data_IF_447812611537
#
_entry.id   IF_447812611537
#
_cell.length_a   1.000
_cell.length_b   1.000
_cell.length_c   1.000
_cell.angle_alpha   90.00
_cell.angle_beta   90.00
_cell.angle_gamma   90.00
#
_symmetry.space_group_name_H-M   'P 1'
#
loop_
_entity.id
_entity.type
_entity.pdbx_description
1 polymer ?
#
# COMPACT_ATOMS: atom_id res chain seq x y z
N UNK A 1 -29.56 -6.08 -41.74
CA UNK A 1 -29.66 -5.88 -40.44
C UNK A 1 -30.08 -6.91 -39.61
N UNK A 2 -29.07 -7.45 -39.21
CA UNK A 2 -28.93 -8.73 -38.40
C UNK A 2 -29.44 -8.17 -37.03
N UNK A 3 -30.60 -8.61 -36.61
CA UNK A 3 -30.98 -8.64 -35.01
C UNK A 3 -30.08 -9.41 -34.11
N UNK A 4 -29.49 -9.05 -33.30
CA UNK A 4 -28.36 -9.19 -32.27
C UNK A 4 -29.14 -10.83 -31.83
N UNK A 5 -28.63 -12.22 -31.70
CA UNK A 5 -28.82 -13.22 -31.17
C UNK A 5 -29.62 -12.67 -29.78
N UNK A 6 -29.44 -12.05 -28.68
CA UNK A 6 -29.89 -11.78 -27.42
C UNK A 6 -31.44 -11.34 -27.67
N UNK A 7 -31.42 -10.16 -28.41
CA UNK A 7 -32.80 -9.82 -28.77
C UNK A 7 -33.89 -10.93 -29.46
N UNK A 8 -33.27 -11.76 -30.17
CA UNK A 8 -34.24 -12.70 -30.77
C UNK A 8 -34.42 -13.47 -29.82
N UNK A 9 -33.37 -13.79 -28.62
CA UNK A 9 -34.17 -15.05 -27.43
C UNK A 9 -34.88 -14.02 -26.27
N UNK A 10 -35.00 -12.91 -26.76
CA UNK A 10 -35.51 -11.94 -25.60
C UNK A 10 -37.10 -11.70 -25.81
N UNK A 11 -37.28 -11.71 -27.34
CA UNK A 11 -38.67 -11.56 -27.55
C UNK A 11 -39.36 -12.88 -27.78
N UNK A 12 -38.56 -13.68 -27.70
CA UNK A 12 -39.14 -15.13 -27.53
C UNK A 12 -39.72 -15.73 -26.40
N UNK A 13 -38.98 -15.42 -25.58
CA UNK A 13 -39.16 -15.67 -23.70
C UNK A 13 -40.23 -14.35 -23.67
N UNK A 14 -40.44 -13.21 -24.08
CA UNK A 14 -41.21 -12.63 -23.35
C UNK A 14 -42.86 -13.14 -24.34
N UNK A 15 -42.57 -13.92 -25.56
CA UNK A 15 -43.49 -14.09 -26.08
C UNK A 15 -44.31 -15.35 -25.48
N UNK A 16 -43.80 -16.32 -24.38
CA UNK A 16 -43.52 -17.51 -24.74
C UNK A 16 -44.56 -16.94 -22.72
N UNK A 17 -43.89 -15.46 -22.40
CA UNK A 17 -44.71 -15.46 -21.02
C UNK A 17 -46.40 -14.95 -21.18
N UNK A 18 -46.21 -14.03 -22.39
CA UNK A 18 -47.14 -13.79 -23.01
C UNK A 18 -48.60 -14.92 -23.48
N UNK A 19 -48.29 -16.35 -24.10
CA UNK A 19 -48.62 -17.39 -24.11
C UNK A 19 -49.00 -17.96 -22.86
N UNK A 20 -48.32 -18.18 -21.70
CA UNK A 20 -48.69 -18.81 -20.66
C UNK A 20 -49.32 -18.42 -19.66
N UNK A 21 -49.63 -16.94 -19.81
CA UNK A 21 -50.35 -16.08 -19.16
C UNK A 21 -51.73 -16.16 -19.63
N UNK A 22 -51.80 -16.31 -21.29
CA UNK A 22 -52.79 -16.26 -21.81
C UNK A 22 -53.66 -17.85 -21.64
N UNK A 23 -53.16 -18.75 -21.66
CA UNK A 23 -53.39 -20.03 -21.70
C UNK A 23 -53.73 -20.40 -20.31
N UNK A 24 -53.22 -19.59 -19.32
CA UNK A 24 -54.19 -19.61 -17.81
C UNK A 24 -55.94 -19.49 -17.99
N UNK A 25 -56.02 -18.61 -18.94
CA UNK A 25 -57.41 -18.38 -18.58
C UNK A 25 -58.57 -19.48 -19.39
N UNK A 26 -58.23 -20.25 -19.89
CA UNK A 26 -59.23 -21.83 -20.78
C UNK A 26 -58.47 -23.13 -19.70
N UNK A 27 -57.26 -22.93 -18.77
CA UNK A 27 -57.24 -24.03 -17.71
C UNK A 27 -57.96 -23.45 -16.94
N UNK A 28 -58.41 -22.25 -16.28
CA UNK A 28 -58.87 -22.22 -14.88
C UNK A 28 -60.25 -21.98 -15.52
N UNK A 29 -60.56 -22.01 -16.70
CA UNK A 29 -62.17 -22.49 -17.10
C UNK A 29 -62.68 -23.83 -17.49
N UNK A 30 -62.15 -24.49 -17.82
CA UNK A 30 -62.30 -25.71 -18.23
C UNK A 30 -61.67 -26.73 -18.28
N UNK A 31 -60.71 -26.79 -17.20
CA UNK A 31 -59.49 -27.94 -16.26
C UNK A 31 -59.94 -28.20 -14.77
N UNK A 32 -59.93 -26.94 -13.99
CA UNK A 32 -60.33 -26.94 -12.90
C UNK A 32 -61.56 -27.26 -12.50
N UNK A 33 -62.22 -28.35 -11.51
CA UNK A 33 -63.13 -29.34 -11.37
C UNK A 33 -63.96 -28.21 -10.39
N UNK A 34 -65.47 -27.79 -10.94
CA UNK A 34 -66.09 -27.04 -9.85
C UNK A 34 -65.68 -26.50 -8.04
N UNK A 35 -65.57 -27.86 -7.97
CA UNK A 35 -66.15 -28.43 -6.76
C UNK A 35 -64.62 -27.98 -5.47
N UNK A 36 -63.35 -27.89 -6.33
CA UNK A 36 -62.27 -27.42 -5.87
C UNK A 36 -61.79 -25.87 -5.29
N UNK A 37 -62.50 -24.78 -5.96
CA UNK A 37 -62.43 -23.70 -5.73
C UNK A 37 -63.87 -22.87 -6.14
N UNK A 38 -64.22 -21.95 -4.90
CA UNK A 38 -65.35 -20.74 -5.78
C UNK A 38 -65.08 -20.05 -6.57
N UNK A 39 -63.56 -19.64 -6.64
CA UNK A 39 -63.48 -19.03 -7.78
C UNK A 39 -61.98 -19.10 -8.52
N UNK A 40 -61.86 -19.89 -9.44
CA UNK A 40 -61.01 -20.64 -9.95
C UNK A 40 -60.05 -19.61 -10.58
N UNK A 41 -60.32 -18.56 -11.17
CA UNK A 41 -59.65 -17.99 -11.68
C UNK A 41 -58.21 -17.01 -10.83
N UNK A 42 -59.23 -16.68 -9.41
CA UNK A 42 -57.77 -15.94 -8.94
C UNK A 42 -56.55 -16.39 -8.15
N UNK A 43 -56.98 -17.69 -8.04
CA UNK A 43 -55.73 -18.54 -6.79
C UNK A 43 -54.67 -18.98 -8.60
N UNK A 44 -55.12 -19.11 -9.86
CA UNK A 44 -54.24 -19.37 -11.02
C UNK A 44 -53.42 -18.31 -11.83
N UNK A 45 -54.27 -17.34 -11.61
CA UNK A 45 -53.14 -16.08 -11.88
C UNK A 45 -52.75 -15.60 -10.94
N UNK A 46 -52.63 -15.48 -9.61
CA UNK A 46 -51.87 -14.92 -8.54
C UNK A 46 -50.67 -16.25 -8.41
N UNK A 47 -51.15 -17.64 -8.46
CA UNK A 47 -49.95 -18.67 -8.71
C UNK A 47 -48.78 -18.32 -9.74
N UNK A 48 -49.44 -18.10 -11.19
CA UNK A 48 -48.35 -17.13 -12.16
C UNK A 48 -47.69 -16.10 -11.82
N UNK A 49 -48.46 -15.28 -11.60
CA UNK A 49 -47.47 -13.56 -10.61
C UNK A 49 -46.63 -13.92 -9.73
N UNK A 50 -46.72 -15.14 -9.03
CA UNK A 50 -45.87 -15.60 -8.04
C UNK A 50 -44.68 -16.15 -8.96
N UNK A 51 -44.94 -16.84 -9.59
CA UNK A 51 -43.80 -17.71 -10.59
C UNK A 51 -43.06 -16.66 -11.23
N UNK A 52 -43.72 -15.66 -12.20
CA UNK A 52 -42.90 -15.06 -12.72
C UNK A 52 -42.34 -13.60 -11.74
N UNK A 53 -42.58 -13.42 -10.75
CA UNK A 53 -41.75 -12.49 -9.87
C UNK A 53 -40.91 -13.39 -9.56
N UNK A 54 -40.73 -14.47 -8.90
CA UNK A 54 -39.86 -15.23 -8.73
C UNK A 54 -38.63 -15.75 -9.07
N UNK A 55 -39.19 -15.91 -10.54
CA UNK A 55 -37.78 -16.14 -11.68
C UNK A 55 -37.19 -14.87 -12.04
N UNK A 56 -38.10 -13.28 -11.92
CA UNK A 56 -37.66 -12.19 -12.02
C UNK A 56 -36.40 -12.17 -11.03
N UNK A 57 -36.85 -12.16 -10.00
CA UNK A 57 -36.09 -12.11 -8.79
C UNK A 57 -34.43 -12.81 -8.59
N UNK A 58 -34.99 -14.30 -9.24
CA UNK A 58 -33.57 -15.19 -9.39
C UNK A 58 -33.12 -14.31 -10.76
N UNK A 59 -33.21 -14.32 -11.56
CA UNK A 59 -32.84 -13.19 -12.97
C UNK A 59 -31.87 -12.35 -12.11
N UNK A 60 -32.48 -11.41 -11.04
CA UNK A 60 -31.49 -10.20 -10.83
C UNK A 60 -30.43 -10.90 -9.52
N UNK A 61 -30.72 -12.16 -9.21
CA UNK A 61 -29.76 -12.47 -8.17
C UNK A 61 -28.37 -13.31 -8.95
N UNK A 62 -28.68 -13.61 -10.10
CA UNK A 62 -27.78 -14.32 -11.14
C UNK A 62 -27.13 -13.17 -11.57
N UNK A 63 -27.89 -11.73 -11.91
CA UNK A 63 -26.90 -10.87 -12.71
C UNK A 63 -26.37 -10.32 -11.74
N UNK A 64 -26.77 -10.31 -10.51
CA UNK A 64 -25.77 -9.12 -9.50
C UNK A 64 -24.47 -10.54 -8.87
N UNK A 65 -24.60 -11.72 -8.82
CA UNK A 65 -23.46 -12.37 -8.56
C UNK A 65 -22.16 -12.86 -9.82
N UNK A 66 -22.79 -12.87 -11.34
CA UNK A 66 -21.72 -12.97 -12.67
C UNK A 66 -21.65 -11.45 -12.28
N UNK A 67 -22.12 -9.69 -11.96
CA UNK A 67 -21.48 -8.39 -11.90
C UNK A 67 -20.40 -8.75 -10.38
N UNK A 68 -20.90 -9.46 -9.62
CA UNK A 68 -19.62 -9.25 -8.55
C UNK A 68 -17.95 -10.44 -9.26
N UNK A 69 -18.28 -11.27 -9.98
CA UNK A 69 -17.70 -12.03 -10.30
C UNK A 69 -16.63 -11.01 -11.46
N UNK A 70 -17.43 -10.83 -12.22
CA UNK A 70 -17.03 -10.06 -13.16
C UNK A 70 -15.95 -8.54 -12.79
N UNK A 71 -16.66 -7.82 -11.48
CA UNK A 71 -16.04 -6.87 -10.98
C UNK A 71 -14.75 -7.38 -10.23
N UNK A 72 -14.46 -8.69 -9.57
CA UNK A 72 -13.32 -9.10 -8.99
C UNK A 72 -12.39 -9.66 -9.84
N UNK A 73 -12.71 -10.22 -11.43
CA UNK A 73 -11.49 -10.30 -12.71
C UNK A 73 -11.56 -9.28 -12.37
N UNK A 74 -11.78 -8.20 -12.88
CA UNK A 74 -11.44 -6.65 -13.09
C UNK A 74 -10.54 -6.48 -12.74
N UNK A 75 -10.88 -6.41 -10.92
CA UNK A 75 -10.09 -5.90 -10.08
C UNK A 75 -8.61 -6.73 -10.17
N UNK A 76 -8.86 -7.45 -10.05
CA UNK A 76 -7.61 -8.72 -10.33
C UNK A 76 -6.13 -8.27 -11.28
N UNK A 77 -6.98 -8.26 -12.27
CA UNK A 77 -6.09 -7.52 -14.33
C UNK A 77 -5.78 -6.18 -13.44
N UNK A 78 -6.20 -5.32 -12.58
CA UNK A 78 -6.08 -4.15 -12.71
C UNK A 78 -4.58 -3.95 -11.86
N UNK A 79 -4.77 -5.29 -10.41
CA UNK A 79 -3.80 -4.86 -9.33
C UNK A 79 -2.31 -5.61 -10.48
N UNK A 80 -2.41 -6.93 -11.20
CA UNK A 80 -1.60 -7.46 -12.11
C UNK A 80 -1.07 -6.02 -12.80
N UNK A 81 -1.78 -5.83 -13.61
CA UNK A 81 -0.91 -4.46 -14.17
C UNK A 81 -0.41 -3.70 -13.43
N UNK A 82 -0.90 -3.37 -11.92
CA UNK A 82 -0.35 -1.71 -11.55
C UNK A 82 1.03 -2.30 -11.00
N UNK A 83 0.72 -4.21 -10.74
CA UNK A 83 2.27 -4.89 -10.37
C UNK A 83 2.97 -4.42 -11.29
N UNK A 84 2.76 -5.11 -12.24
CA UNK A 84 3.97 -5.32 -13.58
C UNK A 84 4.59 -3.76 -13.82
N UNK A 85 3.77 -2.60 -13.58
CA UNK A 85 4.17 -1.39 -13.84
C UNK A 85 5.06 -0.72 -12.99
N UNK A 86 4.84 -0.72 -11.77
CA UNK A 86 5.57 -0.66 -10.59
C UNK A 86 6.74 -1.68 -10.23
N UNK A 87 6.99 -2.70 -11.29
CA UNK A 87 8.15 -2.95 -11.13
C UNK A 87 9.16 -2.88 -12.16
N UNK A 88 8.47 -2.60 -13.79
CA UNK A 88 9.21 -1.70 -14.80
C UNK A 88 9.42 -0.20 -14.16
N UNK A 89 9.03 0.22 -13.01
CA UNK A 89 9.31 1.68 -12.74
C UNK A 89 10.47 1.42 -11.87
N UNK A 90 10.33 0.66 -10.76
CA UNK A 90 11.21 -0.02 -9.72
C UNK A 90 12.48 -0.43 -10.45
N UNK A 91 12.64 -1.31 -11.78
CA UNK A 91 14.23 -1.30 -12.21
C UNK A 91 14.08 -0.73 -13.66
N UNK A 92 13.97 0.63 -13.84
CA UNK A 92 14.14 1.60 -14.21
C UNK A 92 15.39 2.23 -13.70
N UNK A 93 16.05 3.04 -14.74
CA UNK A 93 17.38 3.36 -14.64
C UNK A 93 17.63 4.95 -13.90
N UNK A 94 16.40 4.89 -14.05
CA UNK A 94 16.17 6.82 -12.90
C UNK A 94 15.56 6.12 -11.25
N UNK A 95 14.62 5.18 -11.68
CA UNK A 95 14.93 4.38 -10.24
C UNK A 95 15.94 4.06 -9.63
N UNK A 96 16.45 3.33 -10.52
CA UNK A 96 18.43 2.86 -9.89
C UNK A 96 19.10 4.19 -9.17
N UNK A 97 19.05 5.32 -9.82
CA UNK A 97 19.63 6.62 -9.76
C UNK A 97 19.15 7.14 -8.15
N UNK A 98 17.88 6.69 -8.44
CA UNK A 98 16.92 7.23 -6.84
C UNK A 98 17.57 6.38 -5.26
N UNK A 99 17.86 5.02 -6.08
CA UNK A 99 18.27 4.14 -4.64
C UNK A 99 19.53 4.66 -4.47
N UNK A 100 20.48 4.27 -5.66
CA UNK A 100 22.08 4.98 -4.91
C UNK A 100 21.91 6.51 -4.32
N UNK A 101 20.89 7.08 -4.71
CA UNK A 101 21.42 8.59 -3.88
C UNK A 101 20.41 8.81 -2.40
N UNK A 102 19.84 8.01 -2.17
CA UNK A 102 19.06 7.50 -1.02
C UNK A 102 19.66 7.05 -0.22
N UNK A 103 20.46 5.79 -0.70
CA UNK A 103 21.79 4.37 -0.28
C UNK A 103 22.53 5.37 0.25
N UNK A 104 23.11 6.05 -0.83
CA UNK A 104 24.35 7.23 -0.15
C UNK A 104 24.08 7.99 1.40
N UNK A 105 22.88 9.10 1.20
CA UNK A 105 22.73 9.19 2.41
C UNK A 105 22.41 8.10 3.84
N UNK A 106 21.79 7.46 3.54
CA UNK A 106 21.61 6.44 4.44
C UNK A 106 22.96 5.34 5.03
N UNK A 107 24.04 5.69 4.29
CA UNK A 107 25.21 4.71 4.68
C UNK A 107 26.48 6.01 5.01
N UNK A 108 25.90 7.20 5.07
CA UNK A 108 26.64 8.32 5.68
C UNK A 108 26.03 8.04 6.85
N UNK A 109 24.39 7.98 7.16
CA UNK A 109 23.63 8.11 8.40
C UNK A 109 24.44 7.23 9.52
N UNK A 110 24.63 5.84 8.73
CA UNK A 110 25.24 4.59 9.44
C UNK A 110 26.61 5.32 10.00
N UNK A 111 27.65 5.51 9.40
CA UNK A 111 29.13 5.67 9.70
C UNK A 111 28.61 6.86 10.56
N UNK A 112 28.17 7.43 10.74
CA UNK A 112 27.80 9.14 11.49
C UNK A 112 26.68 9.05 12.03
N UNK A 113 26.43 9.30 13.49
CA UNK A 113 25.42 9.20 14.11
C UNK A 113 24.88 11.00 14.16
N UNK A 114 25.76 12.18 13.97
CA UNK A 114 25.73 13.25 14.31
C UNK A 114 24.41 13.75 12.52
N UNK A 115 25.29 13.06 11.59
CA UNK A 115 24.48 12.38 10.02
C UNK A 115 23.05 11.90 10.30
N UNK A 116 22.88 11.30 10.88
CA UNK A 116 21.73 10.65 10.92
C UNK A 116 20.82 11.46 11.66
N UNK A 117 20.93 12.11 12.91
CA UNK A 117 20.37 12.89 13.70
C UNK A 117 19.74 14.38 12.96
N UNK A 118 20.84 14.46 11.71
CA UNK A 118 20.80 15.81 11.08
C UNK A 118 19.31 15.29 9.83
N UNK A 119 19.54 14.17 9.37
CA UNK A 119 18.84 13.70 8.38
C UNK A 119 17.28 13.67 8.89
N UNK A 120 17.25 13.20 10.23
CA UNK A 120 15.63 13.16 11.18
C UNK A 120 15.13 13.98 10.56
N UNK A 121 16.31 15.38 11.40
CA UNK A 121 15.77 16.90 11.78
C UNK A 121 14.78 16.87 10.62
N UNK A 122 15.75 16.50 9.24
CA UNK A 122 15.30 17.27 7.71
C UNK A 122 13.81 17.20 6.97
N UNK A 123 13.30 15.77 8.48
CA UNK A 123 12.19 15.17 8.01
C UNK A 123 10.58 16.47 8.79
N UNK A 124 11.34 16.91 9.37
CA UNK A 124 9.86 18.45 10.06
C UNK A 124 10.61 19.84 8.92
N UNK A 125 9.74 20.59 9.69
CA UNK A 125 9.70 21.85 8.95
C UNK A 125 10.64 22.92 10.01
N UNK A 126 10.35 22.29 11.09
CA UNK A 126 10.85 23.15 12.56
C UNK A 126 12.09 22.38 13.18
N UNK A 127 13.27 23.00 13.79
CA UNK A 127 13.80 22.72 14.48
C UNK A 127 15.18 21.84 13.28
N UNK A 128 15.47 22.06 12.04
CA UNK A 128 16.30 21.63 11.60
C UNK A 128 17.59 21.64 11.90
N UNK A 129 18.58 20.62 11.95
CA UNK A 129 19.94 20.68 12.29
C UNK A 129 20.87 21.06 11.09
N UNK A 130 21.74 22.14 11.74
CA UNK A 130 22.73 21.79 10.34
C UNK A 130 23.91 21.09 9.81
N UNK A 131 24.47 21.37 8.92
CA UNK A 131 24.95 20.12 7.91
C UNK A 131 26.24 19.68 9.02
N UNK A 132 26.61 18.50 8.92
CA UNK A 132 27.74 17.97 9.83
C UNK A 132 29.36 17.60 9.19
N UNK A 133 30.21 18.97 9.63
CA UNK A 133 31.16 18.47 8.43
C UNK A 133 31.82 17.18 8.25
N UNK A 134 31.84 16.61 9.59
CA UNK A 134 32.50 15.03 10.00
C UNK A 134 32.22 14.24 8.78
N UNK A 135 31.09 14.45 7.99
CA UNK A 135 31.02 13.35 6.99
C UNK A 135 30.98 13.56 6.01
N UNK A 136 31.47 14.83 5.84
CA UNK A 136 32.08 15.20 3.66
C UNK A 136 32.98 14.41 3.44
N UNK A 137 34.03 14.17 4.22
CA UNK A 137 34.53 13.13 4.00
C UNK A 137 34.35 11.41 3.61
N UNK A 138 33.16 11.34 4.13
CA UNK A 138 32.44 10.08 4.12
C UNK A 138 31.54 9.88 2.57
N UNK A 139 30.94 11.40 2.26
CA UNK A 139 30.35 11.86 1.36
C UNK A 139 31.21 11.54 0.08
N UNK A 140 32.36 12.01 0.03
CA UNK A 140 33.69 12.28 -1.30
C UNK A 140 33.45 10.72 -1.47
N UNK A 141 34.07 9.88 -0.59
CA UNK A 141 34.36 8.60 -0.68
C UNK A 141 33.22 7.86 -1.01
N UNK A 142 31.87 7.65 -0.83
CA UNK A 142 30.85 6.92 -1.37
C UNK A 142 30.39 7.14 -2.71
N UNK A 143 30.76 8.53 -2.88
CA UNK A 143 31.02 8.52 -4.91
C UNK A 143 31.85 9.58 -5.10
N UNK A 144 32.19 8.94 -6.49
CA UNK A 144 33.11 9.27 -7.14
C UNK A 144 32.83 10.53 -7.83
N UNK A 145 32.31 11.25 -8.19
CA UNK A 145 31.75 12.50 -8.91
C UNK A 145 31.93 13.43 -7.76
N UNK A 146 32.03 13.21 -6.37
CA UNK A 146 31.57 14.31 -5.68
C UNK A 146 33.31 14.24 -4.70
N UNK A 147 34.26 13.58 -4.85
CA UNK A 147 35.70 13.28 -4.75
C UNK A 147 36.81 14.42 -4.91
N UNK A 148 36.04 15.43 -5.79
CA UNK A 148 36.58 16.62 -6.12
C UNK A 148 35.99 17.89 -5.82
N UNK A 149 35.04 17.95 -5.45
CA UNK A 149 33.79 18.96 -4.59
C UNK A 149 34.45 19.63 -3.36
N UNK A 150 34.51 20.90 -3.26
CA UNK A 150 34.48 22.02 -2.45
C UNK A 150 33.62 21.81 -1.09
N UNK A 151 33.62 22.45 0.14
CA UNK A 151 32.74 22.15 1.29
C UNK A 151 31.54 22.84 1.01
N UNK A 152 31.30 23.51 -0.02
CA UNK A 152 29.70 24.12 0.03
C UNK A 152 28.72 23.32 -1.17
N UNK A 153 29.94 22.80 -2.47
CA UNK A 153 29.51 21.97 -3.35
C UNK A 153 28.78 20.46 -2.98
N UNK A 154 30.15 19.83 -1.61
CA UNK A 154 29.29 18.75 -0.99
C UNK A 154 27.91 19.26 -0.41
N UNK A 155 28.00 20.01 -0.05
CA UNK A 155 26.38 20.27 0.95
C UNK A 155 25.10 20.22 -0.20
N UNK A 156 25.36 21.08 -1.25
CA UNK A 156 24.48 21.20 -2.65
C UNK A 156 24.62 19.48 -2.80
N UNK A 157 25.25 18.81 -3.48
CA UNK A 157 25.64 17.27 -3.78
C UNK A 157 24.48 16.30 -2.46
N UNK A 158 24.69 17.19 -1.42
CA UNK A 158 24.43 16.12 -0.15
C UNK A 158 22.59 16.42 -0.28
N UNK A 159 21.84 17.29 -0.85
CA UNK A 159 21.02 17.71 -1.13
C UNK A 159 20.44 17.13 -1.67
N UNK A 160 20.92 17.09 -2.90
CA UNK A 160 20.43 16.44 -4.07
C UNK A 160 19.72 14.96 -3.64
N UNK A 161 21.12 13.70 -2.95
CA UNK A 161 21.26 12.50 -2.40
C UNK A 161 19.64 12.43 -1.43
N UNK A 162 20.04 13.30 -0.33
CA UNK A 162 18.56 13.44 0.82
C UNK A 162 17.12 13.54 -0.03
N UNK A 163 17.07 14.53 -1.45
CA UNK A 163 15.61 14.52 -2.11
C UNK A 163 15.47 12.88 -2.45
N UNK A 164 16.15 12.29 -2.75
CA UNK A 164 16.28 10.57 -3.58
C UNK A 164 15.87 9.77 -2.26
N UNK A 165 16.40 10.24 -1.16
CA UNK A 165 15.87 9.56 0.04
C UNK A 165 14.38 10.02 0.41
N UNK A 166 14.21 10.79 0.56
CA UNK A 166 12.44 11.39 0.56
C UNK A 166 11.28 10.47 -0.50
N UNK A 167 12.45 10.13 -2.00
CA UNK A 167 11.50 9.83 -2.30
C UNK A 167 11.08 8.48 -2.20
N UNK A 168 12.27 7.67 -2.09
CA UNK A 168 11.79 6.39 -1.45
C UNK A 168 11.17 5.91 0.04
N UNK A 169 11.25 7.53 1.19
CA UNK A 169 10.27 6.89 1.90
C UNK A 169 8.71 7.53 1.70
N UNK A 170 8.93 8.20 0.32
CA UNK A 170 7.21 8.05 -0.17
C UNK A 170 6.73 7.61 -0.66
N UNK A 171 7.87 6.49 -1.40
CA UNK A 171 7.43 4.80 -2.00
C UNK A 171 6.73 3.79 -0.93
N UNK A 172 7.88 3.72 -0.04
CA UNK A 172 7.61 2.94 0.86
C UNK A 172 6.08 3.18 2.19
N UNK A 173 5.84 4.69 2.14
CA UNK A 173 4.49 5.41 2.58
C UNK A 173 3.16 4.65 1.67
N UNK A 174 3.40 4.94 0.23
CA UNK A 174 2.18 4.69 -0.01
C UNK A 174 2.52 3.12 -0.66
N UNK A 175 3.41 2.39 -0.28
CA UNK A 175 3.36 0.72 -0.36
C UNK A 175 2.44 0.65 1.28
N UNK A 176 3.12 1.23 2.00
CA UNK A 176 2.16 0.98 3.41
C UNK A 176 1.03 1.30 3.45
N UNK A 177 0.25 2.01 2.71
CA UNK A 177 -0.76 2.34 2.61
C UNK A 177 -1.95 1.81 2.08
N UNK A 178 -1.39 0.64 0.84
CA UNK A 178 -2.18 0.45 -0.35
C UNK A 178 -2.66 -0.76 0.52
N UNK A 179 -4.20 -1.42 0.28
CA UNK A 179 -4.57 -2.44 0.30
C UNK A 179 -4.37 -3.57 -0.24
N UNK A 180 -3.92 -3.71 -1.47
CA UNK A 180 -3.46 -4.32 -2.52
C UNK A 180 -1.96 -4.71 -1.93
N UNK A 181 -1.21 -4.40 -1.29
CA UNK A 181 0.18 -3.95 -1.10
C UNK A 181 1.00 -5.58 -0.47
N UNK A 182 -0.02 -6.18 0.34
CA UNK A 182 0.09 -7.91 0.64
C UNK A 182 0.76 -8.50 -0.68
N UNK A 183 -0.58 -8.49 -1.81
CA UNK A 183 -0.37 -8.98 -3.31
C UNK A 183 0.91 -8.61 -4.26
N UNK A 184 0.96 -7.25 -4.19
CA UNK A 184 2.17 -6.45 -4.64
C UNK A 184 3.31 -7.18 -3.96
N UNK A 185 3.88 -7.22 -2.80
CA UNK A 185 5.03 -7.47 -2.25
C UNK A 185 5.19 -8.78 -2.33
N UNK A 186 4.19 -9.77 -2.29
CA UNK A 186 4.19 -11.15 -2.58
C UNK A 186 4.93 -11.19 -4.19
N UNK A 187 4.45 -10.59 -5.15
CA UNK A 187 4.97 -10.68 -6.53
C UNK A 187 6.17 -10.30 -6.62
N UNK A 188 6.89 -8.93 -6.20
CA UNK A 188 7.72 -7.83 -6.63
C UNK A 188 8.34 -7.86 -5.19
N UNK A 189 9.39 -8.15 -4.64
CA UNK A 189 10.62 -7.90 -3.44
C UNK A 189 11.08 -6.87 -4.01
N UNK A 190 10.91 -5.55 -2.90
CA UNK A 190 11.48 -3.98 -3.28
C UNK A 190 13.26 -4.31 -2.46
N UNK A 191 13.42 -5.25 -1.67
CA UNK A 191 14.60 -6.06 -1.06
C UNK A 191 14.45 -5.13 0.47
N UNK A 192 13.59 -5.52 0.78
CA UNK A 192 12.98 -4.17 1.79
C UNK A 192 14.11 -4.57 3.39
N UNK A 193 14.33 -6.18 3.02
CA UNK A 193 15.36 -6.34 4.00
C UNK A 193 16.53 -5.31 3.99
N UNK A 194 16.98 -5.01 2.53
CA UNK A 194 18.33 -3.79 2.85
C UNK A 194 18.05 -2.73 3.32
N UNK A 195 16.86 -2.12 2.95
CA UNK A 195 16.15 -0.63 3.27
C UNK A 195 16.35 -0.64 5.03
N UNK A 196 15.61 -1.62 5.43
CA UNK A 196 14.54 -2.10 6.65
C UNK A 196 15.98 -1.54 8.21
N UNK A 197 17.27 -1.96 8.47
CA UNK A 197 17.98 -1.65 9.36
C UNK A 197 18.30 -0.60 9.14
N UNK A 198 18.55 0.16 7.67
CA UNK A 198 18.61 2.08 7.45
C UNK A 198 17.96 2.91 7.95
N UNK A 199 16.38 2.06 7.46
CA UNK A 199 15.54 2.90 7.79
C UNK A 199 15.13 3.08 9.33
N UNK A 200 15.28 2.33 10.11
CA UNK A 200 14.93 2.01 11.48
C UNK A 200 15.79 2.77 12.23
N UNK A 201 16.72 3.49 11.96
CA UNK A 201 17.60 4.36 12.41
C UNK A 201 17.16 5.87 12.08
N UNK A 202 16.77 6.08 11.03
CA UNK A 202 16.26 7.62 10.91
C UNK A 202 14.68 7.68 12.02
N UNK A 203 14.07 6.10 11.29
CA UNK A 203 12.35 6.50 11.80
C UNK A 203 12.67 6.87 13.47
N UNK A 204 13.95 5.90 14.53
CA UNK A 204 13.65 6.06 15.89
C UNK A 204 14.01 7.31 15.89
N UNK A 205 15.31 7.73 15.80
CA UNK A 205 15.77 9.47 15.61
C UNK A 205 14.42 9.86 15.60
N UNK A 206 13.81 10.31 14.26
CA UNK A 206 12.92 10.68 13.96
C UNK A 206 11.54 11.27 15.61
N UNK A 207 11.13 9.70 15.57
CA UNK A 207 10.35 9.48 16.66
C UNK A 207 10.83 10.06 18.50
N UNK A 208 11.89 10.07 18.50
CA UNK A 208 12.62 10.98 19.63
C UNK A 208 12.92 12.49 19.44
N UNK A 209 12.67 12.99 18.14
CA UNK A 209 13.12 14.11 18.40
C UNK A 209 10.87 15.13 17.89
N UNK A 210 10.69 13.93 17.85
CA UNK A 210 8.67 14.08 17.69
C UNK A 210 8.60 14.44 19.31
N UNK A 211 9.04 13.21 20.13
CA UNK A 211 8.70 12.97 21.50
C UNK A 211 9.27 14.06 22.49
N UNK A 212 10.27 14.52 21.59
CA UNK A 212 11.34 15.69 22.54
C UNK A 212 10.81 17.11 22.40
N UNK A 213 10.42 17.37 21.27
CA UNK A 213 9.74 18.92 21.00
C UNK A 213 8.38 19.08 20.78
N UNK A 214 7.84 19.84 21.98
CA UNK A 214 6.60 20.60 21.86
C UNK A 214 6.00 20.93 20.63
N UNK A 215 7.28 21.85 19.66
CA UNK A 215 7.30 22.88 18.32
C UNK A 215 6.69 21.93 17.43
N UNK A 216 7.71 20.61 17.44
CA UNK A 216 7.53 19.58 16.35
C UNK A 216 6.15 19.36 16.07
N UNK A 217 5.60 18.99 17.82
CA UNK A 217 4.60 18.00 17.71
C UNK A 217 3.17 18.97 17.08
N UNK A 218 3.68 20.49 17.48
CA UNK A 218 2.44 21.73 17.23
C UNK A 218 2.50 21.94 15.76
N UNK A 219 3.65 21.85 15.19
CA UNK A 219 3.58 22.45 13.70
C UNK A 219 4.26 21.13 12.55
N UNK A 220 4.17 20.11 12.86
CA UNK A 220 4.42 18.47 12.22
C UNK A 220 3.42 17.29 12.58
N UNK A 221 2.28 17.44 11.45
CA UNK A 221 1.22 16.67 11.75
C UNK A 221 1.54 15.72 10.65
N UNK A 222 2.58 15.02 10.01
CA UNK A 222 2.75 14.11 9.20
C UNK A 222 3.27 12.47 9.74
N UNK A 223 2.75 11.63 9.10
CA UNK A 223 2.79 10.42 9.76
C UNK A 223 4.33 10.06 9.61
N UNK A 224 4.48 9.41 11.12
CA UNK A 224 6.03 9.06 11.33
C UNK A 224 6.53 7.56 10.25
N UNK A 225 7.93 8.11 10.48
CA UNK A 225 8.64 7.08 9.47
C UNK A 225 8.32 5.44 9.99
N UNK A 226 8.03 5.76 11.70
CA UNK A 226 7.89 4.10 12.37
C UNK A 226 6.30 3.70 12.23
N UNK A 227 5.35 4.31 11.76
CA UNK A 227 4.23 3.45 11.42
C UNK A 227 4.27 2.70 9.76
N UNK A 228 4.76 3.23 9.07
CA UNK A 228 5.08 3.30 7.85
C UNK A 228 6.01 2.12 7.62
N UNK A 229 7.26 2.15 8.54
CA UNK A 229 7.98 0.98 8.85
C UNK A 229 7.31 -0.53 9.69
N UNK A 230 6.40 -0.14 10.83
CA UNK A 230 5.91 -1.39 11.40
C UNK A 230 4.60 -1.67 10.34
N UNK A 231 4.17 -1.22 9.42
CA UNK A 231 3.08 -1.69 8.61
C UNK A 231 3.80 -2.44 7.81
N UNK A 232 5.04 -1.74 7.23
CA UNK A 232 6.15 -3.08 6.08
C UNK A 232 6.41 -4.09 6.93
N UNK A 233 6.86 -3.99 8.02
CA UNK A 233 6.57 -5.03 9.33
C UNK A 233 5.92 -6.25 8.78
N UNK A 234 5.14 -5.87 9.13
CA UNK A 234 3.57 -6.98 8.63
C UNK A 234 3.77 -7.40 7.28
N UNK A 235 4.02 -6.74 6.96
CA UNK A 235 3.28 -7.12 5.57
C UNK A 235 4.63 -8.30 4.99
N UNK A 236 5.63 -7.82 5.02
CA UNK A 236 6.85 -8.83 4.83
C UNK A 236 7.02 -9.97 6.04
N UNK A 237 6.41 -9.65 7.05
CA UNK A 237 6.20 -11.04 8.00
C UNK A 237 7.62 -10.67 9.22
N UNK A 238 8.07 -9.65 9.33
CA UNK A 238 8.78 -9.62 10.14
C UNK A 238 8.57 -9.37 11.80
N UNK A 239 9.06 -9.95 12.25
CA UNK A 239 8.63 -9.37 14.25
C UNK A 239 8.73 -8.04 14.74
N UNK A 240 7.34 -7.82 15.04
CA UNK A 240 7.50 -6.44 15.78
C UNK A 240 8.41 -5.97 16.62
N UNK A 241 8.66 -5.04 15.99
CA UNK A 241 9.83 -4.19 17.38
C UNK A 241 8.86 -2.67 18.24
N UNK A 242 8.16 -3.43 18.92
CA UNK A 242 7.75 -2.49 19.72
C UNK A 242 8.30 -1.72 21.05
N UNK A 243 9.57 -1.36 21.34
CA UNK A 243 10.08 -0.82 21.80
C UNK A 243 10.83 -0.21 21.46
N UNK A 244 11.84 1.21 21.90
CA UNK A 244 12.78 1.88 21.79
C UNK A 244 14.33 1.11 21.86
N UNK A 245 14.51 0.67 22.58
CA UNK A 245 15.45 -0.44 23.02
C UNK A 245 15.19 -1.87 22.20
N UNK A 246 13.97 -1.79 21.98
CA UNK A 246 14.37 -3.08 20.85
C UNK A 246 14.77 -2.99 19.93
N UNK A 247 14.46 -1.34 18.94
CA UNK A 247 15.39 -1.05 18.05
C UNK A 247 16.25 -0.78 17.82
N UNK A 248 17.12 -0.41 18.98
CA UNK A 248 18.21 -0.03 18.86
C UNK A 248 19.27 -1.38 19.46
N UNK A 249 18.54 -2.45 19.71
CA UNK A 249 19.66 -3.83 19.94
C UNK A 249 19.61 -4.35 18.60
N UNK A 250 18.11 -4.04 17.80
CA UNK A 250 18.30 -4.82 16.09
C UNK A 250 19.54 -3.67 15.70
N UNK A 251 19.39 -2.85 16.07
CA UNK A 251 20.17 -1.79 14.99
C UNK A 251 21.55 -1.81 15.07
N UNK A 252 22.29 -1.87 16.63
CA UNK A 252 23.54 -1.94 17.35
C UNK A 252 24.03 -3.59 16.44
N UNK A 253 23.42 -4.49 16.60
CA UNK A 253 23.36 -6.30 16.55
C UNK A 253 23.14 -6.54 15.13
N UNK A 254 22.37 -5.34 14.10
CA UNK A 254 22.27 -5.63 12.41
C UNK A 254 23.68 -6.03 11.95
N UNK A 255 24.48 -7.47 11.54
CA UNK A 255 25.32 -7.91 11.29
C UNK A 255 25.91 -6.44 9.84
N UNK A 256 25.05 -6.43 8.87
CA UNK A 256 24.70 -5.66 7.51
C UNK A 256 25.15 -4.19 7.92
N UNK A 257 24.67 -3.69 9.02
CA UNK A 257 25.24 -2.03 9.70
C UNK A 257 26.75 -1.76 10.26
N UNK A 258 27.10 -3.45 10.46
CA UNK A 258 28.32 -3.30 10.84
C UNK A 258 29.45 -3.50 10.18
N UNK A 259 28.66 -4.19 8.96
CA UNK A 259 29.49 -4.40 7.93
C UNK A 259 29.86 -2.69 7.36
N UNK A 260 28.72 -2.23 7.46
CA UNK A 260 29.03 -0.63 6.78
C UNK A 260 29.76 0.04 7.49
N UNK A 261 29.90 0.08 8.79
CA UNK A 261 30.73 0.66 9.71
C UNK A 261 29.75 1.48 10.56
N UNK A 262 28.70 0.53 10.80
CA UNK A 262 28.12 1.27 12.42
C UNK A 262 28.52 2.24 13.07
N UNK A 263 28.38 3.63 12.94
CA UNK A 263 28.91 4.87 14.71
C UNK A 263 28.81 3.56 15.80
N UNK A 264 29.91 3.58 16.85
CA UNK A 264 29.49 2.96 18.03
C UNK A 264 29.10 3.96 18.60
N UNK A 265 28.53 5.26 18.76
CA UNK A 265 27.96 5.92 19.07
C UNK A 265 26.65 5.86 19.19
N UNK A 266 25.83 5.28 18.19
CA UNK A 266 24.70 4.37 18.78
C UNK A 266 24.58 3.46 19.91
N UNK A 267 25.49 2.66 19.98
CA UNK A 267 25.86 2.39 21.27
C UNK A 267 25.04 3.14 22.83
N UNK A 268 24.99 4.31 22.75
CA UNK A 268 24.72 5.68 23.26
C UNK A 268 23.19 4.93 24.10
N UNK A 269 22.48 5.19 22.45
CA UNK A 269 20.81 4.64 22.57
C UNK A 269 20.37 3.53 23.48
N UNK A 270 21.52 2.80 23.83
CA UNK A 270 20.80 1.61 24.33
C UNK A 270 21.20 1.74 26.09
N UNK A 271 21.67 2.73 26.03
CA UNK A 271 22.31 2.76 27.64
C UNK A 271 21.05 4.06 28.48
N UNK A 272 20.61 4.86 27.73
CA UNK A 272 19.46 5.89 27.74
C UNK A 272 18.25 5.39 28.04
N UNK A 273 18.25 5.55 29.61
CA UNK A 273 16.38 4.62 29.81
C UNK A 273 15.32 5.48 29.26
N UNK A 274 14.58 4.89 29.16
CA UNK A 274 13.20 5.34 28.28
C UNK A 274 12.32 6.52 29.10
N UNK A 275 12.76 7.74 28.66
CA UNK A 275 11.74 8.26 29.20
C UNK A 275 10.35 8.06 28.11
N UNK A 276 9.34 7.24 29.55
CA UNK A 276 8.29 7.24 29.93
C UNK A 276 7.49 8.95 29.42
N UNK A 277 7.04 8.44 28.46
CA UNK A 277 5.68 9.67 27.68
C UNK A 277 4.89 9.32 27.98
#
# INVERSE_FOLDING_TARGET
>A
MSISRPIKLAGLTMFLIVMIWVMAYPIARYLIPSDTFNEPFEPVYNGLNVLFTALAFGGVIITLAFQAEESRIARREEIERSIFELFQTFTSLEFQQVKDGAFRALLTGIQHREYAEYLASRLFVVEQLPFPPACAKTLRTLDAEKQNLDDQQIIHADRADRLMLDNILNFFAMLAQRESSATVIKHCDFAYDWWRPALWIIAELQQRRHANSEKIRMYCKNQLVTTTLKALDKVYGHAPLNSSREVWEYITQHPKLLDFGLDPEFNDYLSTPETSA
#
